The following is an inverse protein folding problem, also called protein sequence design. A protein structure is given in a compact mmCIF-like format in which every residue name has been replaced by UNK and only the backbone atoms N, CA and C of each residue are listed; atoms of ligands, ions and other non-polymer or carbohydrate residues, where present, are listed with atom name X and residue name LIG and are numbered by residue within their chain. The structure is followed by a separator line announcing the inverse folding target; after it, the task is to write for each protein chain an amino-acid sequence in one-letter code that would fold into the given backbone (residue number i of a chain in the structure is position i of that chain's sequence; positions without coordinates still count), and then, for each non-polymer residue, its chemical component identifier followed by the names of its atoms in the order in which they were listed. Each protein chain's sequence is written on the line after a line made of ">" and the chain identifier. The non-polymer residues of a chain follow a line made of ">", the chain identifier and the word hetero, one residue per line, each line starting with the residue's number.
data_IF_791326197900
#
_entry.id   IF_791326197900
#
_cell.length_a   1.000
_cell.length_b   1.000
_cell.length_c   1.000
_cell.angle_alpha   90.00
_cell.angle_beta   90.00
_cell.angle_gamma   90.00
#
_symmetry.space_group_name_H-M   'P 1'
#
loop_
_entity.id
_entity.type
_entity.pdbx_description
1 polymer ?
#
# COMPACT_ATOMS: atom_id res chain seq x y z
N UNK A 1 -32.25 -15.60 -14.26
CA UNK A 1 -30.56 -15.88 -13.71
C UNK A 1 -30.02 -14.96 -13.40
N UNK A 2 -29.76 -14.17 -11.93
CA UNK A 2 -29.06 -12.97 -12.00
C UNK A 2 -27.98 -12.93 -12.37
N UNK A 3 -26.98 -12.60 -13.25
CA UNK A 3 -25.78 -12.70 -13.84
C UNK A 3 -24.69 -12.28 -12.29
N UNK A 4 -23.46 -12.90 -12.25
CA UNK A 4 -22.77 -12.80 -11.30
C UNK A 4 -22.13 -11.65 -11.20
N UNK A 5 -22.07 -11.22 -12.08
CA UNK A 5 -21.41 -9.22 -12.22
C UNK A 5 -22.47 -8.43 -11.84
N UNK A 6 -24.03 -8.65 -11.83
CA UNK A 6 -24.86 -7.59 -11.15
C UNK A 6 -24.85 -7.97 -9.38
N UNK A 7 -24.52 -9.72 -9.22
CA UNK A 7 -24.02 -10.02 -7.77
C UNK A 7 -23.11 -9.01 -7.28
N UNK A 8 -22.18 -8.77 -8.06
CA UNK A 8 -20.90 -8.49 -7.40
C UNK A 8 -21.02 -6.95 -7.58
N UNK A 9 -21.75 -5.94 -8.39
CA UNK A 9 -22.30 -4.78 -8.27
C UNK A 9 -23.03 -4.42 -7.53
N UNK A 10 -23.94 -5.09 -6.89
CA UNK A 10 -24.78 -4.91 -5.61
C UNK A 10 -24.00 -5.35 -4.41
N UNK A 11 -23.07 -5.57 -3.77
CA UNK A 11 -22.28 -5.78 -2.75
C UNK A 11 -21.60 -3.96 -2.42
N UNK A 12 -21.86 -3.35 -1.33
CA UNK A 12 -21.37 -2.91 -0.62
C UNK A 12 -19.99 -2.60 -0.19
N UNK A 13 -19.34 -4.30 -0.17
CA UNK A 13 -17.59 -3.57 -0.22
C UNK A 13 -17.08 -3.92 -1.33
N UNK A 14 -17.95 -3.84 -2.28
CA UNK A 14 -17.04 -3.08 -3.52
C UNK A 14 -16.91 -2.01 -3.82
N UNK A 15 -17.63 -0.85 -2.77
CA UNK A 15 -16.79 0.05 -2.34
C UNK A 15 -15.71 0.67 -1.88
N UNK A 16 -15.04 -0.44 -1.09
CA UNK A 16 -13.68 -0.49 -0.73
C UNK A 16 -12.51 -0.40 -2.20
N UNK A 17 -13.20 -0.58 -2.93
CA UNK A 17 -12.43 -0.86 -4.18
C UNK A 17 -13.08 -0.14 -5.38
N UNK A 18 -13.12 0.78 -5.63
CA UNK A 18 -12.90 1.61 -6.86
C UNK A 18 -13.05 1.52 -8.01
N UNK A 19 -11.26 1.18 -8.40
CA UNK A 19 -10.87 0.62 -9.53
C UNK A 19 -11.92 -0.38 -9.59
N UNK A 20 -11.65 -1.83 -8.94
CA UNK A 20 -12.34 -2.77 -9.60
C UNK A 20 -14.24 -2.59 -9.63
N UNK A 21 -14.74 -1.60 -8.89
CA UNK A 21 -15.44 -1.19 -8.97
C UNK A 21 -16.17 -0.50 -10.25
N UNK A 22 -15.13 0.12 -10.89
CA UNK A 22 -15.27 0.68 -12.03
C UNK A 22 -15.02 -0.56 -13.31
N UNK A 23 -13.70 -1.46 -13.11
CA UNK A 23 -14.19 -2.20 -14.20
C UNK A 23 -15.54 -2.93 -13.93
N UNK A 24 -16.37 -3.50 -12.61
CA UNK A 24 -17.18 -4.13 -13.02
C UNK A 24 -18.45 -3.57 -13.91
N UNK A 25 -18.66 -2.16 -13.42
CA UNK A 25 -19.62 -1.53 -14.15
C UNK A 25 -18.99 -1.13 -15.63
N UNK A 26 -18.07 -1.19 -16.08
CA UNK A 26 -17.46 -1.12 -17.38
C UNK A 26 -17.72 -2.14 -17.94
N UNK A 27 -17.62 -3.44 -17.69
CA UNK A 27 -17.83 -4.54 -18.21
C UNK A 27 -19.05 -4.69 -18.36
N UNK A 28 -20.01 -4.95 -17.46
CA UNK A 28 -21.67 -4.72 -17.51
C UNK A 28 -21.59 -3.85 -18.86
N UNK A 29 -21.89 -3.07 -19.15
CA UNK A 29 -22.04 -2.38 -20.22
C UNK A 29 -21.50 -2.41 -21.33
N UNK A 30 -20.78 -3.63 -21.52
CA UNK A 30 -19.65 -4.30 -22.62
C UNK A 30 -18.79 -3.35 -22.88
N UNK A 31 -18.28 -2.35 -22.36
CA UNK A 31 -17.34 -1.60 -23.16
C UNK A 31 -15.97 -2.19 -22.31
N UNK A 32 -15.43 -3.19 -23.67
CA UNK A 32 -14.13 -3.89 -23.02
C UNK A 32 -13.17 -3.75 -22.99
N UNK A 33 -12.98 -2.43 -23.51
CA UNK A 33 -11.59 -1.70 -23.68
C UNK A 33 -11.25 -0.84 -22.91
N UNK A 34 -12.33 -0.37 -22.20
CA UNK A 34 -12.27 0.37 -20.94
C UNK A 34 -12.43 -0.61 -19.78
N UNK A 35 -12.81 -1.27 -19.83
CA UNK A 35 -12.92 -2.51 -18.58
C UNK A 35 -11.81 -2.75 -18.29
N UNK A 36 -10.60 -3.24 -19.27
CA UNK A 36 -9.78 -3.80 -19.39
C UNK A 36 -8.37 -2.82 -18.71
N UNK A 37 -8.90 -1.34 -19.02
CA UNK A 37 -8.04 -0.14 -18.35
C UNK A 37 -8.54 -0.02 -17.16
N UNK A 38 -9.59 -0.35 -17.14
CA UNK A 38 -9.96 -0.31 -15.42
C UNK A 38 -9.45 -1.18 -14.38
N UNK A 39 -9.12 -2.74 -14.77
CA UNK A 39 -8.77 -3.75 -14.37
C UNK A 39 -7.35 -3.72 -14.03
N UNK A 40 -6.31 -3.30 -15.31
CA UNK A 40 -5.10 -3.08 -15.39
C UNK A 40 -4.78 -1.92 -13.78
N UNK A 41 -5.15 -0.85 -14.00
CA UNK A 41 -5.17 -0.19 -13.31
C UNK A 41 -5.73 -0.39 -11.50
N UNK A 42 -6.74 -1.42 -11.12
CA UNK A 42 -6.56 -2.01 -10.41
C UNK A 42 -5.28 -3.14 -9.69
N UNK A 43 -5.31 -3.99 -10.70
CA UNK A 43 -4.03 -4.80 -10.38
C UNK A 43 -2.77 -3.94 -9.97
N UNK A 44 -2.52 -2.78 -11.07
CA UNK A 44 -1.08 -2.02 -10.56
C UNK A 44 -1.40 -1.07 -9.04
N UNK A 45 -2.48 -0.92 -8.59
CA UNK A 45 -2.76 -0.37 -6.94
C UNK A 45 -2.48 -1.58 -6.36
N UNK A 46 -3.04 -2.50 -6.24
CA UNK A 46 -2.82 -4.03 -5.44
C UNK A 46 -1.85 -4.08 -5.59
N UNK A 47 -1.21 -4.15 -6.47
CA UNK A 47 0.66 -4.68 -6.46
C UNK A 47 1.47 -3.68 -5.99
N UNK A 48 1.40 -2.35 -6.15
CA UNK A 48 2.33 -1.44 -5.66
C UNK A 48 2.24 -1.18 -4.04
N UNK A 49 1.23 -1.57 -3.37
CA UNK A 49 1.20 -1.26 -2.00
C UNK A 49 1.40 -2.43 -1.31
N UNK A 50 1.18 -3.69 -1.95
CA UNK A 50 1.47 -5.01 -1.07
C UNK A 50 3.20 -5.45 -1.60
N UNK A 51 3.62 -5.35 -2.70
CA UNK A 51 5.44 -5.13 -2.66
C UNK A 51 5.95 -3.95 -1.68
N UNK A 52 5.69 -2.76 -1.03
CA UNK A 52 5.82 -1.85 0.22
C UNK A 52 5.66 -2.63 1.34
N UNK A 53 4.49 -3.39 1.43
CA UNK A 53 4.37 -4.24 3.07
C UNK A 53 5.43 -5.32 3.14
N UNK A 54 5.83 -5.97 1.57
CA UNK A 54 6.25 -7.09 1.81
C UNK A 54 7.80 -6.48 2.36
N UNK A 55 8.32 -5.91 1.68
CA UNK A 55 9.42 -4.96 2.38
C UNK A 55 10.06 -4.47 3.75
N UNK A 56 8.82 -3.88 4.33
CA UNK A 56 9.23 -3.35 5.37
C UNK A 56 7.95 -4.43 6.58
N UNK A 57 7.17 -5.97 6.12
CA UNK A 57 6.48 -6.61 7.39
C UNK A 57 7.46 -7.17 8.56
N UNK A 58 8.83 -7.42 8.33
CA UNK A 58 9.52 -7.70 9.38
C UNK A 58 10.91 -6.87 9.66
N UNK A 59 9.96 -5.43 9.53
CA UNK A 59 11.18 -4.12 9.81
C UNK A 59 11.01 -4.36 11.80
N UNK A 60 10.09 -4.37 12.11
CA UNK A 60 10.03 -4.56 13.43
C UNK A 60 11.05 -5.97 14.41
N UNK A 61 11.80 -6.48 13.76
CA UNK A 61 12.94 -7.52 13.94
C UNK A 61 14.22 -7.47 13.13
N UNK A 62 14.24 -6.10 13.05
CA UNK A 62 15.23 -4.96 12.29
C UNK A 62 15.71 -5.73 10.73
N UNK A 63 14.38 -6.20 10.21
CA UNK A 63 14.67 -7.11 9.18
C UNK A 63 13.92 -6.21 7.89
N UNK A 64 15.00 -5.94 6.80
CA UNK A 64 14.11 -4.78 5.68
C UNK A 64 14.38 -5.90 4.40
N UNK A 65 13.67 -6.61 3.59
CA UNK A 65 13.35 -7.15 2.80
C UNK A 65 13.30 -6.83 1.29
N UNK A 66 13.14 -5.52 1.19
CA UNK A 66 12.98 -4.57 0.09
C UNK A 66 14.81 -3.91 -0.73
N UNK A 67 14.45 -3.02 -1.78
CA UNK A 67 15.58 -2.51 -2.48
C UNK A 67 15.27 -1.22 -2.00
N UNK A 68 16.34 -0.26 -1.88
CA UNK A 68 15.86 0.87 -1.74
C UNK A 68 15.52 1.60 -2.72
N UNK A 69 16.03 1.66 -3.93
CA UNK A 69 16.09 2.27 -5.15
C UNK A 69 14.22 1.98 -5.75
N UNK A 70 14.18 0.67 -5.96
CA UNK A 70 12.77 -0.02 -6.10
C UNK A 70 11.41 0.05 -5.20
N UNK A 71 11.81 0.85 -4.13
CA UNK A 71 11.08 1.00 -3.15
C UNK A 71 10.57 2.54 -3.05
N UNK A 72 11.87 3.32 -3.81
CA UNK A 72 11.58 4.91 -3.76
C UNK A 72 10.84 4.93 -5.38
N UNK A 73 11.17 4.09 -6.38
CA UNK A 73 10.39 3.97 -7.34
C UNK A 73 8.87 3.88 -7.42
N UNK A 74 8.65 2.68 -6.11
CA UNK A 74 7.07 1.98 -6.08
C UNK A 74 6.26 2.95 -5.58
N UNK A 75 7.12 3.95 -4.47
CA UNK A 75 6.31 5.28 -3.38
C UNK A 75 5.53 6.48 -4.38
N UNK A 76 6.83 6.66 -5.52
CA UNK A 76 6.30 7.61 -6.81
C UNK A 76 5.12 7.45 -7.25
N UNK A 77 5.36 5.79 -7.89
CA UNK A 77 4.06 5.62 -8.69
C UNK A 77 3.36 5.34 -8.26
N UNK A 78 3.21 4.75 -6.87
CA UNK A 78 1.63 4.39 -6.21
C UNK A 78 1.22 5.98 -5.50
N UNK A 79 2.29 6.74 -5.45
CA UNK A 79 1.06 8.23 -5.19
C UNK A 79 0.89 8.89 -6.85
N UNK A 80 1.53 8.45 -7.71
CA UNK A 80 1.09 8.92 -9.00
C UNK A 80 -0.22 8.46 -9.20
N UNK A 81 -0.45 6.89 -8.98
CA UNK A 81 -1.92 6.08 -8.85
C UNK A 81 -2.75 6.76 -8.13
N UNK A 82 -2.62 6.51 -7.02
CA UNK A 82 -3.09 7.31 -5.77
C UNK A 82 -4.14 8.66 -6.46
N UNK A 83 -3.20 9.48 -7.22
CA UNK A 83 -3.83 10.99 -7.50
C UNK A 83 -4.77 10.83 -8.53
N UNK A 84 -5.00 9.42 -9.07
CA UNK A 84 -6.11 9.46 -10.08
C UNK A 84 -7.02 8.91 -9.58
N UNK A 85 -7.29 8.39 -8.53
CA UNK A 85 -8.43 7.84 -7.81
C UNK A 85 -9.45 9.19 -7.68
N UNK A 86 -10.55 8.71 -8.13
CA UNK A 86 -11.90 10.12 -8.13
C UNK A 86 -12.57 10.03 -6.18
N UNK A 87 -11.99 8.46 -5.60
CA UNK A 87 -13.02 8.37 -4.18
C UNK A 87 -12.18 9.28 -3.36
N UNK A 88 -12.33 10.76 -2.60
CA UNK A 88 -11.34 11.07 -1.56
C UNK A 88 -11.46 11.05 -0.55
N UNK A 89 -11.81 9.63 -0.02
CA UNK A 89 -11.83 8.97 1.25
C UNK A 89 -11.01 7.59 0.84
N UNK A 90 -10.90 7.24 -0.34
CA UNK A 90 -10.12 6.33 -0.66
C UNK A 90 -8.74 6.55 -1.04
N UNK A 91 -8.76 7.83 -1.44
CA UNK A 91 -7.34 8.63 -1.84
C UNK A 91 -6.64 8.74 -0.27
N UNK A 92 -7.45 9.55 0.11
CA UNK A 92 -6.85 9.84 1.59
C UNK A 92 -6.28 8.55 2.34
N UNK A 93 -7.27 7.52 2.36
CA UNK A 93 -6.86 6.16 3.43
C UNK A 93 -5.27 5.23 2.90
N UNK A 94 -4.96 5.69 1.37
CA UNK A 94 -3.72 4.68 0.40
C UNK A 94 -2.54 6.07 1.03
N UNK A 95 -3.13 7.26 0.58
CA UNK A 95 -1.64 8.30 1.16
C UNK A 95 -1.26 7.84 2.97
N UNK A 96 -2.23 8.01 3.66
CA UNK A 96 -1.97 7.16 4.97
C UNK A 96 -0.83 6.38 4.89
N UNK A 97 -1.23 4.96 4.33
CA UNK A 97 0.03 3.61 3.76
C UNK A 97 0.59 4.58 3.24
N UNK A 98 0.72 5.26 2.27
CA UNK A 98 1.96 5.63 1.55
C UNK A 98 2.87 6.93 2.52
N UNK A 99 2.29 7.09 2.93
CA UNK A 99 3.23 7.79 4.45
C UNK A 99 3.35 6.99 5.08
N UNK A 100 3.53 6.36 5.53
CA UNK A 100 3.94 5.41 6.30
C UNK A 100 5.14 4.45 5.62
N UNK A 101 5.13 3.77 4.85
CA UNK A 101 6.10 3.63 4.40
C UNK A 101 6.86 4.29 3.57
N UNK A 102 6.54 5.78 3.15
CA UNK A 102 7.69 6.68 3.24
C UNK A 102 8.78 6.93 4.36
N UNK A 103 7.86 7.14 5.51
CA UNK A 103 8.62 7.29 6.89
C UNK A 103 9.77 6.33 7.31
N UNK A 104 9.19 4.97 6.77
CA UNK A 104 9.96 4.08 6.82
C UNK A 104 11.38 3.69 6.22
N UNK A 105 10.97 3.95 4.84
CA UNK A 105 12.34 4.30 3.59
C UNK A 105 12.83 5.16 3.99
N UNK A 106 12.86 6.59 4.87
CA UNK A 106 13.51 7.89 4.80
C UNK A 106 14.79 7.15 6.15
N UNK A 107 13.97 6.84 7.29
CA UNK A 107 14.15 6.17 8.02
C UNK A 107 15.45 5.21 8.19
N UNK A 108 15.14 4.19 7.36
CA UNK A 108 15.71 3.31 6.87
C UNK A 108 17.51 3.63 6.23
N UNK A 109 17.08 4.75 5.35
CA UNK A 109 18.38 5.14 4.73
C UNK A 109 18.97 6.48 5.75
N UNK A 110 18.85 7.39 6.32
CA UNK A 110 19.34 7.59 7.69
C UNK A 110 19.72 6.72 8.93
N UNK A 111 19.30 5.62 9.15
CA UNK A 111 19.88 4.47 10.18
C UNK A 111 21.19 3.80 9.08
N UNK A 112 21.08 3.75 7.87
CA UNK A 112 22.23 3.29 6.98
C UNK A 112 23.47 3.96 6.88
N UNK A 113 22.99 5.19 7.29
CA UNK A 113 24.17 6.30 7.03
C UNK A 113 24.54 6.50 8.64
N UNK A 114 24.06 6.44 9.38
CA UNK A 114 24.76 6.66 11.10
C UNK A 114 24.96 5.15 11.78
N UNK A 115 24.44 3.87 11.34
CA UNK A 115 24.90 2.74 12.29
C UNK A 115 24.65 1.44 11.05
N UNK A 116 24.71 -0.04 11.24
CA UNK A 116 24.60 -1.51 10.97
C UNK A 116 23.72 -1.74 11.52
N UNK A 117 23.32 -1.59 12.53
CA UNK A 117 22.54 -2.92 13.18
C UNK A 117 21.60 -2.19 14.24
N UNK A 118 20.13 -2.90 14.91
CA UNK A 118 19.29 -2.30 15.55
C UNK A 118 19.04 -0.86 15.23
N UNK A 119 17.64 -1.57 14.02
CA UNK A 119 16.86 -0.67 13.52
C UNK A 119 15.88 -0.03 14.43
N UNK A 120 15.49 -0.65 15.26
CA UNK A 120 14.12 -0.62 16.30
C UNK A 120 14.44 -0.07 17.14
N UNK A 121 15.98 -0.13 17.63
CA UNK A 121 16.47 0.65 18.80
C UNK A 121 16.78 1.87 18.28
N UNK A 122 17.06 2.23 17.11
CA UNK A 122 17.95 3.46 16.38
C UNK A 122 16.13 4.34 16.66
N UNK A 123 15.36 3.87 16.06
CA UNK A 123 14.18 4.49 15.82
C UNK A 123 13.63 4.99 16.95
N UNK A 124 13.62 3.95 18.41
CA UNK A 124 13.18 4.22 19.74
C UNK A 124 13.99 5.60 20.00
N UNK A 125 15.53 5.22 20.13
CA UNK A 125 16.40 6.45 20.23
C UNK A 125 16.15 7.96 19.39
N UNK A 126 15.45 7.81 18.31
CA UNK A 126 15.48 8.80 17.50
C UNK A 126 13.88 9.43 17.79
N UNK A 127 13.23 8.46 18.77
CA UNK A 127 12.05 9.03 19.39
C UNK A 127 10.32 9.05 18.16
N UNK A 128 10.65 7.63 17.35
CA UNK A 128 10.11 7.88 16.23
C UNK A 128 8.34 6.94 16.49
N UNK A 129 7.34 7.25 16.72
CA UNK A 129 5.90 6.78 16.98
C UNK A 129 5.77 5.66 16.19
N UNK A 130 6.12 4.92 16.03
CA UNK A 130 6.06 3.61 14.86
C UNK A 130 5.44 2.79 15.93
N UNK A 131 3.94 2.03 16.24
CA UNK A 131 3.08 1.24 16.72
C UNK A 131 4.53 0.03 17.28
N UNK A 132 5.33 -0.09 16.39
CA UNK A 132 6.12 -1.38 16.50
C UNK A 132 7.34 -0.95 17.39
N UNK A 133 7.65 0.13 17.73
CA UNK A 133 8.95 0.63 18.67
C UNK A 133 8.85 0.32 19.86
N UNK A 134 7.79 0.00 20.85
CA UNK A 134 7.16 0.13 22.04
C UNK A 134 6.64 -1.57 22.17
N UNK A 135 6.47 -2.06 21.43
CA UNK A 135 6.40 -3.50 21.62
C UNK A 135 6.98 -4.19 22.49
N UNK A 136 6.15 -5.02 23.29
CA UNK A 136 6.76 -5.71 24.53
C UNK A 136 6.42 -7.01 23.97
N UNK A 137 6.98 -7.82 23.84
CA UNK A 137 7.13 -9.21 23.73
C UNK A 137 6.94 -9.71 25.30
N UNK A 138 6.13 -10.80 25.59
CA UNK A 138 5.92 -11.54 26.82
C UNK A 138 6.78 -12.57 26.53
N UNK A 139 7.47 -13.20 27.69
CA UNK A 139 8.20 -14.41 27.87
C UNK A 139 7.26 -15.67 28.21
N UNK A 140 7.15 -16.65 27.33
CA UNK A 140 6.35 -17.75 27.44
C UNK A 140 6.73 -18.39 29.04
#
# INVERSE_FOLDING_TARGET
>A
MIDVLTNILKNDRLNEYPLFKKFCSLKEKGLRKESFKALSSFIDEAKTLNVLWYSFHHISKDLYLGDIKEDQALLIKSRQLNNKIECQQTRKSNNKQLNYYQDLLNDRLLFKEEQSKGFVEWCENKGRSYPWVKSYYYEK
#
